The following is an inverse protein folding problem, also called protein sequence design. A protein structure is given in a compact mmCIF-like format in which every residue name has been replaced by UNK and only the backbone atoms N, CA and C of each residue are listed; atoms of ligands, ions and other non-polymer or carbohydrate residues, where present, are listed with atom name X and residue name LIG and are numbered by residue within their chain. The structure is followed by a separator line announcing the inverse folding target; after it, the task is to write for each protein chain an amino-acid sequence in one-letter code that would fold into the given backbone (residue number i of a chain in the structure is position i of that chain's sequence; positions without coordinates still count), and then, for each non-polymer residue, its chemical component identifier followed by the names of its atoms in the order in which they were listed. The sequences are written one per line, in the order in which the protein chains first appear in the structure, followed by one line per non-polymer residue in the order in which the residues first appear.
data_IF_713834324115
#
_entry.id   IF_713834324115
#
_cell.length_a   1.000
_cell.length_b   1.000
_cell.length_c   1.000
_cell.angle_alpha   90.00
_cell.angle_beta   90.00
_cell.angle_gamma   90.00
#
_symmetry.space_group_name_H-M   'P 1'
#
loop_
_entity.id
_entity.type
_entity.pdbx_description
1 polymer ?
#
# COMPACT_ATOMS: atom_id res chain seq x y z
N UNK A 1 -17.17 -24.22 -21.46
CA UNK A 1 -17.18 -24.75 -20.21
C UNK A 1 -16.16 -24.06 -19.90
N UNK A 2 -16.19 -23.42 -18.43
CA UNK A 2 -15.33 -22.86 -17.68
C UNK A 2 -13.96 -23.36 -17.76
N UNK A 3 -12.84 -23.17 -18.33
CA UNK A 3 -11.50 -24.23 -18.28
C UNK A 3 -11.14 -23.72 -16.99
N UNK A 4 -11.10 -22.93 -15.95
CA UNK A 4 -10.39 -22.26 -14.85
C UNK A 4 -11.23 -22.33 -13.56
N UNK A 5 -10.74 -22.52 -12.29
CA UNK A 5 -11.70 -22.20 -11.29
C UNK A 5 -12.21 -21.09 -10.93
N UNK A 6 -13.51 -21.11 -10.73
CA UNK A 6 -14.65 -19.65 -10.38
C UNK A 6 -14.40 -18.95 -9.45
N UNK A 7 -12.77 -18.94 -8.65
CA UNK A 7 -12.43 -18.37 -8.20
C UNK A 7 -11.60 -17.22 -9.19
N UNK A 8 -10.98 -17.77 -10.21
CA UNK A 8 -10.17 -17.36 -11.15
C UNK A 8 -10.74 -16.61 -12.51
N UNK A 9 -11.81 -16.93 -12.42
CA UNK A 9 -13.37 -16.86 -13.80
C UNK A 9 -13.43 -15.09 -12.92
N UNK A 10 -13.65 -14.66 -11.84
CA UNK A 10 -14.01 -13.74 -11.14
C UNK A 10 -13.37 -12.31 -10.89
N UNK A 11 -11.64 -13.23 -11.33
CA UNK A 11 -11.05 -11.71 -11.02
C UNK A 11 -11.01 -11.04 -12.00
N UNK A 12 -11.20 -9.81 -11.54
CA UNK A 12 -11.19 -8.04 -13.17
C UNK A 12 -10.06 -7.69 -12.77
N UNK A 13 -9.98 -7.56 -14.18
CA UNK A 13 -8.59 -6.57 -14.57
C UNK A 13 -8.07 -5.24 -13.99
N UNK A 14 -6.63 -5.23 -13.61
CA UNK A 14 -6.66 -3.78 -12.57
C UNK A 14 -6.85 -2.51 -13.66
N UNK A 15 -7.83 -1.58 -13.37
CA UNK A 15 -8.39 -0.47 -13.79
C UNK A 15 -6.93 0.54 -14.00
N UNK A 16 -5.69 0.20 -13.29
CA UNK A 16 -4.72 1.15 -12.72
C UNK A 16 -3.95 0.72 -14.15
N UNK A 17 -3.96 -0.44 -14.80
CA UNK A 17 -2.96 -1.28 -15.41
C UNK A 17 -3.89 -0.72 -16.83
N UNK A 18 -4.82 -1.06 -16.79
CA UNK A 18 -5.64 -1.06 -18.49
C UNK A 18 -5.37 0.72 -18.63
N UNK A 19 -4.91 1.88 -17.82
CA UNK A 19 -4.69 3.02 -18.03
C UNK A 19 -3.22 3.18 -18.30
N UNK A 20 -2.28 2.13 -17.59
CA UNK A 20 -0.84 2.44 -17.38
C UNK A 20 -0.48 1.50 -18.70
N UNK A 21 -0.66 0.28 -19.00
CA UNK A 21 -0.44 -0.08 -20.67
C UNK A 21 -0.88 0.23 -21.78
N UNK A 22 -1.80 1.15 -21.75
CA UNK A 22 -2.26 2.06 -23.11
C UNK A 22 -0.75 3.26 -23.14
N UNK A 23 -0.68 3.83 -21.57
CA UNK A 23 0.13 4.87 -21.67
C UNK A 23 1.69 4.38 -22.03
N UNK A 24 2.50 3.34 -21.60
CA UNK A 24 3.54 2.47 -21.99
C UNK A 24 3.72 2.11 -23.64
N UNK A 25 2.63 2.17 -24.21
CA UNK A 25 2.89 2.72 -25.64
C UNK A 25 2.67 3.87 -26.24
N UNK A 26 2.81 4.73 -25.51
CA UNK A 26 2.63 5.98 -25.65
C UNK A 26 3.91 6.63 -25.86
N UNK A 27 4.44 7.12 -27.10
CA UNK A 27 5.80 7.96 -26.58
C UNK A 27 5.79 8.96 -25.98
N UNK A 28 6.69 9.45 -25.07
CA UNK A 28 6.79 10.67 -24.46
C UNK A 28 5.74 10.88 -23.29
N UNK A 29 4.57 9.85 -22.77
CA UNK A 29 4.22 9.93 -21.30
C UNK A 29 4.68 10.27 -20.59
N UNK A 30 3.96 10.82 -19.17
CA UNK A 30 4.40 10.98 -18.10
C UNK A 30 4.01 9.75 -16.66
N UNK A 31 4.38 8.79 -16.27
CA UNK A 31 3.60 7.91 -15.57
C UNK A 31 3.51 8.28 -14.36
N UNK A 32 2.01 8.61 -13.87
CA UNK A 32 1.83 9.26 -12.53
C UNK A 32 1.12 8.22 -12.04
N UNK A 33 0.05 6.98 -12.93
CA UNK A 33 -0.56 5.96 -12.29
C UNK A 33 0.07 4.68 -11.44
N UNK A 34 1.52 4.20 -11.25
CA UNK A 34 1.94 3.35 -10.70
C UNK A 34 2.05 3.96 -8.92
N UNK A 35 2.09 3.04 -7.71
CA UNK A 35 2.28 3.82 -6.53
C UNK A 35 4.02 3.00 -6.62
N UNK A 36 5.06 3.70 -7.26
CA UNK A 36 6.43 3.74 -7.38
C UNK A 36 6.82 5.01 -7.79
N UNK A 37 8.07 5.15 -7.02
CA UNK A 37 9.18 7.04 -7.29
C UNK A 37 9.93 6.50 -8.51
N UNK A 38 10.82 7.49 -9.23
CA UNK A 38 11.20 7.53 -9.91
C UNK A 38 12.60 6.92 -9.44
N UNK A 39 12.77 7.42 -8.02
CA UNK A 39 14.11 7.48 -7.20
C UNK A 39 14.30 5.63 -7.42
N UNK A 40 15.90 5.66 -7.89
CA UNK A 40 16.43 4.61 -7.61
C UNK A 40 16.87 3.77 -6.04
N UNK A 41 17.04 2.62 -6.39
CA UNK A 41 17.10 1.99 -5.15
C UNK A 41 19.24 2.03 -4.72
N UNK A 42 18.92 2.69 -3.16
CA UNK A 42 20.20 3.11 -2.86
C UNK A 42 21.71 2.25 -3.07
N UNK A 43 22.55 2.44 -3.39
CA UNK A 43 24.48 1.60 -3.45
C UNK A 43 23.79 0.89 -2.38
N UNK A 44 23.47 1.22 -1.27
CA UNK A 44 23.63 -0.21 -0.14
C UNK A 44 23.38 -1.33 -0.28
N UNK A 45 22.02 -1.17 -0.65
CA UNK A 45 21.35 -2.58 -1.17
C UNK A 45 21.85 -3.60 -2.41
N UNK A 46 22.17 -2.37 -3.71
CA UNK A 46 23.11 -2.88 -4.69
C UNK A 46 24.41 -4.01 -4.63
N UNK A 47 24.90 -3.16 -3.95
CA UNK A 47 26.25 -3.23 -3.52
C UNK A 47 26.14 -4.66 -2.02
N UNK A 48 25.16 -4.95 -1.41
CA UNK A 48 25.19 -6.03 -0.43
C UNK A 48 24.85 -7.38 -1.47
N UNK A 49 23.60 -6.78 -1.96
CA UNK A 49 22.99 -7.98 -2.94
C UNK A 49 24.53 -8.64 -3.79
N UNK A 50 25.23 -7.18 -4.48
CA UNK A 50 26.13 -8.44 -5.24
C UNK A 50 27.02 -8.98 -4.45
N UNK A 51 27.36 -8.60 -3.39
CA UNK A 51 28.46 -9.35 -2.65
C UNK A 51 27.94 -10.81 -2.08
N UNK A 52 26.50 -10.67 -1.53
CA UNK A 52 25.92 -11.67 -1.37
C UNK A 52 26.18 -13.11 -2.63
N UNK A 53 25.42 -12.18 -3.86
CA UNK A 53 26.06 -13.38 -5.15
C UNK A 53 27.39 -13.88 -5.51
N UNK A 54 28.11 -12.90 -5.04
CA UNK A 54 29.70 -13.12 -5.40
C UNK A 54 29.96 -13.98 -4.47
N UNK A 55 29.43 -14.38 -3.06
CA UNK A 55 29.48 -15.11 -2.46
C UNK A 55 28.92 -16.63 -2.40
N UNK A 56 28.37 -16.60 -3.06
CA UNK A 56 27.42 -18.13 -3.74
C UNK A 56 26.50 -18.28 -2.90
N UNK A 57 25.92 -17.13 -2.53
CA UNK A 57 24.36 -16.95 -1.91
C UNK A 57 23.15 -17.49 -2.67
N UNK A 58 22.76 -18.59 -3.33
CA UNK A 58 22.54 -19.10 -4.73
C UNK A 58 21.08 -20.33 -4.31
N UNK A 59 20.93 -20.77 -2.91
CA UNK A 59 20.89 -21.71 -2.49
C UNK A 59 19.32 -21.72 -1.53
N UNK A 60 18.72 -22.56 -1.28
CA UNK A 60 17.48 -22.36 -0.58
C UNK A 60 17.69 -21.79 1.24
N UNK A 61 16.80 -20.87 1.52
CA UNK A 61 16.85 -20.38 2.80
C UNK A 61 15.60 -20.48 3.59
N UNK A 62 15.56 -20.63 4.81
CA UNK A 62 14.90 -20.62 5.71
C UNK A 62 13.52 -19.92 5.08
N UNK A 63 12.18 -20.88 5.49
CA UNK A 63 11.13 -20.37 4.85
C UNK A 63 10.34 -19.60 5.30
N UNK A 64 10.82 -18.88 6.91
CA UNK A 64 10.51 -17.66 7.31
C UNK A 64 11.54 -16.70 7.41
N UNK A 65 12.84 -16.66 6.73
CA UNK A 65 13.76 -15.95 6.32
C UNK A 65 14.92 -16.32 7.15
N UNK A 66 15.94 -15.98 6.33
CA UNK A 66 17.63 -15.31 7.10
C UNK A 66 17.40 -14.85 8.80
N UNK A 67 17.70 -15.76 9.35
CA UNK A 67 17.95 -15.37 10.97
C UNK A 67 18.26 -13.59 10.97
N UNK A 68 19.52 -13.53 10.26
CA UNK A 68 19.65 -12.54 10.44
C UNK A 68 19.01 -11.43 10.35
N UNK A 69 18.65 -11.44 9.37
CA UNK A 69 17.13 -10.32 8.76
C UNK A 69 16.27 -10.50 9.73
N UNK A 70 15.42 -11.47 9.62
CA UNK A 70 14.17 -11.49 11.11
C UNK A 70 14.75 -10.67 12.18
N UNK A 71 15.83 -10.93 12.57
CA UNK A 71 16.40 -10.58 14.27
C UNK A 71 16.57 -8.84 13.84
N UNK A 72 17.33 -8.65 13.15
CA UNK A 72 17.23 -7.49 12.59
C UNK A 72 15.66 -6.76 12.71
N UNK A 73 14.85 -7.08 11.62
CA UNK A 73 13.61 -6.16 11.71
C UNK A 73 12.97 -6.53 12.88
N UNK A 74 12.95 -7.84 13.67
CA UNK A 74 12.35 -7.77 15.30
C UNK A 74 13.17 -6.40 15.95
N UNK A 75 14.39 -6.28 16.06
CA UNK A 75 14.94 -4.93 16.36
C UNK A 75 14.42 -3.05 15.78
N UNK A 76 14.25 -3.68 14.85
CA UNK A 76 13.77 -2.66 13.79
C UNK A 76 12.69 -2.06 14.22
N UNK A 77 11.43 -3.01 14.66
CA UNK A 77 10.47 -2.92 14.73
C UNK A 77 10.19 -2.32 16.31
N UNK A 78 10.70 -3.19 17.15
CA UNK A 78 11.06 -2.59 18.85
C UNK A 78 11.34 -0.67 18.55
N UNK A 79 12.61 -0.61 17.70
CA UNK A 79 13.08 0.43 17.93
C UNK A 79 11.65 1.42 17.68
N UNK A 80 11.22 1.09 16.77
CA UNK A 80 9.80 2.33 15.84
C UNK A 80 8.81 2.14 16.93
N UNK A 81 8.17 1.14 17.38
CA UNK A 81 6.77 1.20 18.32
C UNK A 81 7.12 0.60 19.59
N UNK A 82 8.34 0.51 20.12
CA UNK A 82 8.47 0.10 21.81
C UNK A 82 7.85 -1.33 22.26
N UNK A 83 8.41 -2.20 21.47
CA UNK A 83 7.69 -3.31 21.16
C UNK A 83 8.85 -4.12 21.75
N UNK A 84 8.58 -5.82 22.29
CA UNK A 84 9.32 -6.62 22.74
C UNK A 84 9.57 -7.87 21.50
N UNK A 85 9.02 -7.69 19.90
CA UNK A 85 8.80 -8.97 19.04
C UNK A 85 10.48 -9.56 19.44
N UNK A 86 10.17 -10.70 18.68
CA UNK A 86 11.26 -11.84 18.55
C UNK A 86 11.50 -12.18 17.24
N UNK A 87 12.41 -13.25 16.59
CA UNK A 87 12.09 -13.99 15.60
C UNK A 87 11.54 -14.43 15.08
N UNK A 88 10.45 -14.81 16.38
CA UNK A 88 9.33 -15.90 16.21
C UNK A 88 7.78 -14.76 15.61
N UNK A 89 7.78 -13.82 15.94
CA UNK A 89 6.77 -13.00 14.98
C UNK A 89 7.34 -12.36 13.84
N UNK A 90 8.40 -12.62 13.29
CA UNK A 90 8.80 -12.16 12.08
C UNK A 90 9.02 -12.92 10.79
N UNK A 91 8.14 -12.99 9.53
CA UNK A 91 8.32 -13.85 8.38
C UNK A 91 8.44 -12.85 7.59
N UNK A 92 9.92 -13.26 6.44
CA UNK A 92 10.35 -12.40 5.87
C UNK A 92 9.46 -13.16 3.93
N UNK A 93 9.04 -12.06 3.66
CA UNK A 93 8.05 -12.60 2.45
C UNK A 93 8.68 -11.70 0.93
N UNK A 94 8.05 -12.67 0.09
CA UNK A 94 8.57 -11.68 -1.08
C UNK A 94 7.90 -10.77 -1.64
N UNK A 95 7.79 -9.66 -0.95
CA UNK A 95 6.89 -8.48 -1.31
C UNK A 95 5.52 -8.38 -0.17
N UNK A 96 5.35 -7.76 -0.07
CA UNK A 96 4.16 -7.35 0.97
C UNK A 96 2.65 -7.80 0.17
N UNK A 97 2.62 -7.72 -0.88
CA UNK A 97 1.67 -8.57 -1.64
C UNK A 97 1.72 -10.39 -1.15
N UNK A 98 3.01 -10.65 -0.85
CA UNK A 98 2.79 -12.26 -0.94
C UNK A 98 2.64 -12.45 0.97
N UNK A 99 3.10 -11.24 1.43
CA UNK A 99 2.48 -10.96 3.18
C UNK A 99 1.13 -10.95 2.94
N UNK A 100 -0.06 -10.46 2.23
CA UNK A 100 -1.13 -10.26 2.25
C UNK A 100 -1.68 -11.47 2.07
N UNK A 101 -1.45 -12.47 0.75
CA UNK A 101 -1.95 -13.75 0.76
C UNK A 101 -1.72 -14.57 1.40
N UNK A 102 -0.67 -14.40 1.49
CA UNK A 102 -0.02 -15.84 3.01
C UNK A 102 -1.13 -15.50 4.43
N UNK A 103 -1.51 -13.88 4.44
CA UNK A 103 -2.33 -14.08 5.91
C UNK A 103 -3.64 -14.36 5.59
N UNK A 104 -4.05 -14.06 3.75
CA UNK A 104 -5.66 -14.13 3.64
C UNK A 104 -5.33 -15.80 3.93
N UNK A 105 -4.81 -16.41 3.58
CA UNK A 105 -4.74 -18.43 3.51
C UNK A 105 -4.71 -18.66 4.53
N UNK A 106 -3.93 -17.90 6.16
CA UNK A 106 -3.32 -18.49 7.47
C UNK A 106 -5.00 -17.97 7.79
N UNK A 107 -5.41 -17.14 7.52
CA UNK A 107 -7.04 -16.62 8.39
C UNK A 107 -8.42 -17.35 7.88
N UNK A 108 -8.32 -16.90 6.65
CA UNK A 108 -10.14 -17.25 5.86
C UNK A 108 -10.09 -18.62 5.59
N UNK A 109 -11.04 -19.08 6.15
CA UNK A 109 -11.96 -20.18 5.08
C UNK A 109 -13.07 -19.35 4.07
N UNK A 110 -13.68 -20.44 3.43
CA UNK A 110 -15.08 -20.21 2.46
C UNK A 110 -16.30 -19.46 3.19
N UNK A 111 -16.60 -18.26 2.76
CA UNK A 111 -17.96 -17.44 3.41
C UNK A 111 -17.30 -16.85 4.57
N UNK A 112 -15.98 -16.83 4.90
CA UNK A 112 -15.78 -15.86 6.01
C UNK A 112 -16.05 -14.44 5.43
N UNK A 113 -16.35 -13.72 6.61
CA UNK A 113 -16.91 -12.35 6.58
C UNK A 113 -15.83 -11.21 6.84
N UNK A 114 -15.15 -10.27 6.27
CA UNK A 114 -14.28 -9.34 6.46
C UNK A 114 -14.50 -8.14 5.83
N UNK A 115 -14.16 -6.91 6.79
CA UNK A 115 -14.45 -5.55 6.61
C UNK A 115 -13.32 -5.06 6.18
N UNK A 116 -13.39 -4.16 5.14
CA UNK A 116 -12.55 -3.49 4.80
C UNK A 116 -12.41 -1.86 4.50
N UNK A 117 -11.90 -0.90 4.72
CA UNK A 117 -11.89 0.29 4.71
C UNK A 117 -11.12 0.86 3.65
N UNK A 118 -12.56 1.18 2.48
CA UNK A 118 -12.05 2.08 1.20
C UNK A 118 -12.19 3.75 0.98
N UNK A 119 -11.53 4.44 0.23
CA UNK A 119 -11.43 3.66 -1.26
C UNK A 119 -9.64 3.32 -0.63
N UNK A 120 -9.49 2.08 -1.54
CA UNK A 120 -8.06 1.25 -0.65
C UNK A 120 -7.59 0.80 -2.12
N UNK A 121 -6.18 0.32 -1.91
CA UNK A 121 -5.60 -0.46 -2.97
C UNK A 121 -6.46 -1.90 -3.41
N UNK A 122 -6.97 -2.07 -4.44
CA UNK A 122 -7.75 -3.11 -4.81
C UNK A 122 -7.26 -4.40 -4.29
N UNK A 123 -6.25 -4.95 -4.18
CA UNK A 123 -4.65 -6.00 -3.95
C UNK A 123 -5.57 -6.93 -2.52
N UNK A 124 -5.47 -5.41 -1.88
CA UNK A 124 -5.75 -5.99 0.01
C UNK A 124 -7.38 -6.89 -0.16
N UNK A 125 -8.33 -5.94 -0.71
CA UNK A 125 -9.34 -6.97 -0.46
C UNK A 125 -9.11 -8.20 -1.09
N UNK A 126 -8.90 -8.23 -2.74
CA UNK A 126 -8.94 -8.80 -3.65
C UNK A 126 -8.27 -10.17 -3.07
N UNK A 127 -6.66 -10.39 -2.05
CA UNK A 127 -6.20 -11.42 -1.64
C UNK A 127 -7.18 -12.13 -0.62
N UNK A 128 -7.92 -11.54 -0.03
CA UNK A 128 -8.82 -12.21 1.18
C UNK A 128 -9.76 -12.83 0.14
N UNK A 129 -10.76 -12.02 -0.81
CA UNK A 129 -11.61 -12.81 -1.83
C UNK A 129 -11.04 -14.01 -2.77
N UNK A 130 -10.06 -13.95 -2.68
CA UNK A 130 -9.29 -15.26 -3.16
C UNK A 130 -8.73 -16.53 -2.57
N UNK A 131 -9.05 -16.20 -1.23
CA UNK A 131 -9.02 -16.96 -0.36
C UNK A 131 -10.41 -17.36 0.69
N UNK A 132 -11.32 -17.00 -0.18
CA UNK A 132 -12.84 -17.43 -0.49
C UNK A 132 -13.41 -16.48 0.83
N UNK A 133 -13.08 -15.07 1.13
CA UNK A 133 -13.39 -14.26 2.43
C UNK A 133 -14.81 -13.60 1.55
N UNK A 134 -15.56 -12.86 2.08
CA UNK A 134 -16.40 -12.04 1.68
C UNK A 134 -16.22 -11.10 2.29
N UNK A 135 -15.85 -10.04 1.26
CA UNK A 135 -15.75 -8.28 1.56
C UNK A 135 -17.11 -7.54 1.85
N UNK A 136 -17.12 -6.99 3.26
CA UNK A 136 -17.97 -5.92 3.42
C UNK A 136 -17.04 -4.44 3.64
N UNK A 137 -17.47 -2.90 2.91
CA UNK A 137 -16.21 -2.11 3.24
C UNK A 137 -17.22 -1.00 3.75
N UNK A 138 -16.67 -0.02 4.55
CA UNK A 138 -16.87 0.78 5.29
C UNK A 138 -15.86 2.47 4.32
N UNK A 139 -16.58 3.58 4.21
CA UNK A 139 -16.25 4.03 3.28
C UNK A 139 -15.56 5.28 3.63
N UNK A 140 -14.24 5.49 3.73
CA UNK A 140 -14.07 6.61 4.02
C UNK A 140 -15.04 8.22 3.61
N UNK A 141 -14.62 9.24 4.35
CA UNK A 141 -15.40 10.27 3.51
C UNK A 141 -14.56 11.49 3.55
N UNK A 142 -14.63 12.30 2.24
CA UNK A 142 -13.72 13.07 2.30
C UNK A 142 -14.79 14.63 2.97
N UNK A 143 -14.26 15.21 4.05
CA UNK A 143 -14.71 16.68 4.22
C UNK A 143 -13.50 17.28 4.90
N UNK A 144 -13.79 18.97 4.85
CA UNK A 144 -13.12 19.95 5.05
C UNK A 144 -11.95 19.82 4.86
N UNK A 145 -11.17 19.00 3.33
CA UNK A 145 -9.68 18.97 2.63
C UNK A 145 -9.31 17.96 3.60
N UNK A 146 -10.13 17.12 4.04
CA UNK A 146 -9.65 15.80 4.60
C UNK A 146 -10.38 14.73 4.34
N UNK A 147 -9.94 13.40 4.47
CA UNK A 147 -10.62 11.97 4.77
C UNK A 147 -10.97 11.65 5.52
N UNK A 148 -12.20 11.26 6.59
CA UNK A 148 -12.40 11.20 7.71
C UNK A 148 -12.90 9.28 7.52
N UNK A 149 -12.76 8.62 8.86
CA UNK A 149 -13.83 7.78 9.10
C UNK A 149 -14.25 7.62 9.73
N UNK A 150 -15.65 7.40 9.27
CA UNK A 150 -16.81 7.18 10.17
C UNK A 150 -16.67 6.09 10.87
N UNK A 151 -16.30 6.23 12.21
CA UNK A 151 -16.18 5.14 13.39
C UNK A 151 -17.76 4.38 13.73
N UNK A 152 -18.57 5.39 13.80
CA UNK A 152 -20.05 4.52 13.98
C UNK A 152 -20.12 3.44 13.30
N UNK A 153 -20.33 3.69 11.71
CA UNK A 153 -20.61 2.70 10.63
C UNK A 153 -19.40 1.54 10.80
N UNK A 154 -18.22 1.78 11.04
CA UNK A 154 -17.00 0.87 10.92
C UNK A 154 -17.30 0.12 11.88
N UNK A 155 -18.06 0.14 13.47
CA UNK A 155 -17.87 -0.62 14.53
C UNK A 155 -19.58 -1.31 14.09
N UNK A 156 -20.29 -1.10 13.24
CA UNK A 156 -21.77 -1.37 13.62
C UNK A 156 -21.47 -2.45 12.44
N UNK A 157 -20.38 -2.70 11.29
CA UNK A 157 -20.05 -4.14 10.94
C UNK A 157 -19.08 -4.92 11.43
N UNK A 158 -18.26 -4.39 12.07
CA UNK A 158 -17.14 -5.55 13.01
C UNK A 158 -17.89 -6.04 14.18
N UNK A 159 -18.87 -7.18 13.93
CA UNK A 159 -19.43 -7.79 14.60
C UNK A 159 -18.31 -9.77 15.02
N UNK A 160 -19.29 -10.11 15.50
CA UNK A 160 -18.61 -11.45 16.14
C UNK A 160 -18.65 -12.76 15.10
N UNK A 161 -19.54 -11.98 14.07
CA UNK A 161 -19.19 -12.61 12.85
C UNK A 161 -18.27 -11.93 12.28
N UNK A 162 -17.40 -11.18 12.25
CA UNK A 162 -16.32 -10.52 11.33
C UNK A 162 -15.06 -11.58 11.67
N UNK A 163 -14.58 -11.92 10.72
CA UNK A 163 -13.09 -12.24 10.83
C UNK A 163 -11.66 -11.98 10.92
N UNK A 164 -12.16 -10.54 10.32
CA UNK A 164 -10.58 -9.84 9.85
C UNK A 164 -11.33 -8.19 9.33
N UNK A 165 -10.88 -7.20 9.85
CA UNK A 165 -10.57 -5.79 9.83
C UNK A 165 -9.37 -5.83 8.60
N UNK A 166 -9.28 -5.37 7.70
CA UNK A 166 -8.17 -4.89 6.75
C UNK A 166 -8.40 -3.14 6.20
N UNK A 167 -7.32 -2.67 7.14
CA UNK A 167 -6.80 -1.70 7.11
C UNK A 167 -5.37 -1.09 6.61
N UNK A 168 -5.50 -0.14 5.78
CA UNK A 168 -4.21 0.40 4.81
C UNK A 168 -3.87 1.82 5.53
N UNK A 169 -2.79 1.90 6.10
CA UNK A 169 -2.42 3.60 6.77
C UNK A 169 -0.88 3.50 6.96
N UNK A 170 -0.32 4.52 6.53
CA UNK A 170 -1.09 5.25 5.61
C UNK A 170 -1.67 4.96 4.70
N UNK A 171 -2.75 5.51 3.93
CA UNK A 171 -3.70 4.53 2.86
C UNK A 171 -3.35 5.33 1.33
N UNK A 172 -3.47 4.05 0.58
CA UNK A 172 -3.16 4.22 -1.02
C UNK A 172 -4.74 4.04 -1.76
N UNK A 173 -5.73 4.78 -2.00
CA UNK A 173 -5.24 6.25 -2.39
C UNK A 173 -4.59 7.52 -1.85
N UNK A 174 -5.82 7.29 -0.97
CA UNK A 174 -6.13 8.77 0.16
C UNK A 174 -5.21 9.58 0.75
N UNK A 175 -4.42 8.62 1.14
CA UNK A 175 -3.20 9.33 2.39
C UNK A 175 -3.81 9.40 3.39
N UNK A 176 -4.88 9.14 3.97
CA UNK A 176 -5.37 8.98 5.27
C UNK A 176 -4.44 8.38 5.81
N UNK A 177 -4.52 8.79 7.31
CA UNK A 177 -3.97 8.00 8.36
C UNK A 177 -4.62 7.84 9.72
N UNK A 178 -4.84 6.53 9.99
CA UNK A 178 -5.90 6.56 11.14
C UNK A 178 -4.91 6.94 12.59
N UNK A 179 -5.87 7.51 13.16
CA UNK A 179 -4.71 8.07 14.10
C UNK A 179 -4.91 7.60 15.60
N UNK A 180 -4.07 7.46 16.69
CA UNK A 180 -4.17 6.70 18.05
C UNK A 180 -5.54 6.43 18.41
N UNK A 181 -5.79 7.78 18.34
CA UNK A 181 -7.38 7.51 19.31
C UNK A 181 -8.21 6.55 18.56
N UNK A 182 -8.38 7.04 16.84
CA UNK A 182 -9.05 5.75 16.45
C UNK A 182 -8.58 4.33 16.42
N UNK A 183 -7.25 4.08 16.39
CA UNK A 183 -6.59 2.66 16.07
C UNK A 183 -6.95 2.04 17.50
N UNK A 184 -7.27 2.74 19.20
CA UNK A 184 -7.32 2.31 19.78
C UNK A 184 -8.97 2.06 20.43
N UNK A 185 -10.09 2.83 19.73
CA UNK A 185 -11.51 2.25 19.79
C UNK A 185 -11.38 1.11 18.78
N UNK A 186 -10.95 1.24 17.55
CA UNK A 186 -10.39 -0.05 16.85
C UNK A 186 -10.26 -1.40 17.44
N UNK A 187 -8.95 -1.03 18.01
CA UNK A 187 -8.36 -2.42 18.64
C UNK A 187 -9.63 -2.72 19.91
N UNK A 188 -9.77 -1.90 20.58
CA UNK A 188 -10.45 -2.92 22.23
C UNK A 188 -11.77 -3.47 21.73
N UNK A 189 -12.34 -2.13 20.54
CA UNK A 189 -13.52 -3.69 20.05
C UNK A 189 -13.28 -4.61 19.23
N UNK A 190 -12.03 -4.55 18.40
CA UNK A 190 -11.76 -6.12 17.78
C UNK A 190 -11.29 -6.73 19.39
N UNK A 191 -10.80 -6.64 19.97
CA UNK A 191 -10.64 -7.57 21.28
C UNK A 191 -11.77 -8.25 22.16
N UNK A 192 -12.83 -7.39 21.89
CA UNK A 192 -14.14 -7.51 22.69
C UNK A 192 -14.81 -8.78 21.72
N UNK A 193 -14.59 -8.58 20.02
CA UNK A 193 -15.31 -9.54 19.05
C UNK A 193 -14.54 -10.95 18.63
N UNK A 194 -13.31 -11.06 19.05
CA UNK A 194 -12.22 -11.50 18.30
C UNK A 194 -12.32 -11.58 16.93
N UNK A 195 -11.77 -10.32 16.63
CA UNK A 195 -11.79 -10.31 15.20
C UNK A 195 -10.43 -9.79 15.00
N UNK A 196 -9.44 -10.44 14.01
CA UNK A 196 -7.96 -10.07 13.21
C UNK A 196 -8.15 -8.75 12.96
N UNK A 197 -7.28 -8.24 13.16
CA UNK A 197 -6.58 -6.85 12.31
C UNK A 197 -5.73 -7.06 11.35
N UNK A 198 -5.66 -6.93 10.00
CA UNK A 198 -4.72 -6.90 9.14
C UNK A 198 -4.15 -5.22 9.09
N UNK A 199 -3.10 -4.98 9.21
CA UNK A 199 -2.57 -3.78 8.86
C UNK A 199 -1.57 -3.85 8.27
N UNK A 200 -1.85 -3.36 6.82
CA UNK A 200 -1.28 -2.52 5.73
C UNK A 200 0.14 -1.49 5.99
N UNK A 201 0.63 -1.99 6.49
CA UNK A 201 1.72 -0.75 7.32
C UNK A 201 3.14 -0.70 5.82
N UNK A 202 2.97 -0.99 4.98
CA UNK A 202 3.58 -0.79 3.99
C UNK A 202 4.20 0.76 3.78
N UNK A 203 3.64 1.83 4.13
CA UNK A 203 3.86 3.42 4.11
C UNK A 203 3.71 4.16 5.74
N UNK A 204 4.13 3.08 7.06
CA UNK A 204 4.21 3.90 8.16
C UNK A 204 5.54 5.05 8.14
N UNK A 205 6.75 4.39 7.26
CA UNK A 205 7.78 5.39 7.32
C UNK A 205 7.51 6.35 6.52
N UNK A 206 6.21 6.42 5.71
CA UNK A 206 6.12 8.02 4.23
C UNK A 206 4.73 8.51 5.07
N UNK A 207 5.36 9.61 6.63
CA UNK A 207 3.85 10.13 7.36
C UNK A 207 4.64 11.50 6.67
N UNK A 208 3.43 12.65 7.13
CA UNK A 208 4.00 14.01 6.59
C UNK A 208 4.39 14.45 8.07
N UNK A 209 4.02 14.36 9.19
CA UNK A 209 3.71 14.83 9.69
C UNK A 209 5.17 14.33 10.63
N UNK A 210 6.10 13.28 11.02
CA UNK A 210 6.72 12.82 11.32
C UNK A 210 7.86 11.46 10.82
N UNK A 211 8.70 10.96 11.41
CA UNK A 211 9.07 10.36 10.67
C UNK A 211 8.75 8.65 10.49
N UNK A 212 7.70 8.53 11.34
CA UNK A 212 6.68 7.50 11.74
C UNK A 212 5.08 7.54 11.55
N UNK A 213 4.29 6.66 11.03
CA UNK A 213 3.08 7.34 11.00
C UNK A 213 2.33 6.18 11.97
N UNK A 214 1.59 6.72 13.38
CA UNK A 214 0.91 5.71 14.02
C UNK A 214 0.56 4.43 13.64
N UNK A 215 0.69 3.43 14.52
CA UNK A 215 0.53 2.10 14.10
C UNK A 215 0.04 1.12 15.35
N UNK A 216 -0.82 0.39 15.00
CA UNK A 216 -1.44 -0.56 15.69
C UNK A 216 -0.20 -1.50 16.81
N UNK A 217 0.97 -1.43 16.28
CA UNK A 217 1.89 -2.19 17.17
C UNK A 217 2.30 -1.33 18.38
N UNK A 218 1.60 0.06 18.21
CA UNK A 218 2.09 0.80 19.10
C UNK A 218 1.46 0.64 20.43
N UNK A 219 0.11 0.30 20.46
CA UNK A 219 -1.37 -0.03 21.52
C UNK A 219 -1.21 -1.68 21.52
N UNK A 220 -0.96 -2.55 20.88
CA UNK A 220 -1.08 -3.65 20.77
C UNK A 220 -0.21 -4.75 21.58
N UNK A 221 -1.08 -5.50 22.80
CA UNK A 221 -0.26 -6.68 23.29
C UNK A 221 0.07 -7.40 22.45
N UNK A 222 1.09 -8.79 23.47
CA UNK A 222 1.51 -9.45 23.01
C UNK A 222 0.09 -11.08 22.30
N UNK A 223 -1.02 -11.02 23.08
CA UNK A 223 -1.73 -11.67 22.69
C UNK A 223 -3.32 -11.17 21.60
N UNK A 224 -2.82 -10.13 21.60
CA UNK A 224 -3.88 -9.07 20.21
C UNK A 224 -3.86 -9.97 18.96
N UNK A 225 -4.92 -10.15 18.39
CA UNK A 225 -5.09 -10.68 16.92
C UNK A 225 -4.84 -9.82 16.29
N UNK A 226 -3.41 -9.38 15.61
CA UNK A 226 -3.06 -8.30 15.44
C UNK A 226 -1.93 -8.94 13.62
N UNK A 227 -2.25 -8.69 12.80
CA UNK A 227 -1.06 -8.86 11.51
C UNK A 227 -0.68 -7.29 11.13
N UNK A 228 0.73 -7.39 11.06
CA UNK A 228 1.03 -6.44 10.52
C UNK A 228 1.77 -6.64 8.97
N UNK A 229 1.69 -6.00 7.93
CA UNK A 229 2.46 -5.90 6.76
C UNK A 229 3.13 -4.80 6.09
N UNK A 230 4.42 -5.14 6.02
CA UNK A 230 5.48 -4.25 5.90
C UNK A 230 6.22 -4.67 4.47
N UNK A 231 6.94 -3.49 3.91
CA UNK A 231 7.38 -4.09 2.39
C UNK A 231 8.86 -2.58 2.55
N UNK A 232 10.07 -3.53 1.94
CA UNK A 232 11.20 -2.50 1.12
C UNK A 232 10.47 -2.12 -0.11
N UNK A 233 9.34 -2.16 -0.77
CA UNK A 233 9.15 -1.13 -1.94
C UNK A 233 8.99 0.12 -2.04
N UNK A 234 8.72 0.52 -0.65
CA UNK A 234 8.05 2.10 -0.39
C UNK A 234 9.10 3.10 0.19
N UNK A 235 9.68 2.99 1.54
CA UNK A 235 10.51 3.43 2.39
C UNK A 235 12.13 3.49 1.44
N UNK A 236 11.85 2.39 1.39
CA UNK A 236 13.61 2.03 0.46
C UNK A 236 13.95 1.98 -0.82
N UNK A 237 12.45 2.70 -1.43
CA UNK A 237 12.78 2.43 -3.07
C UNK A 237 12.90 1.38 -3.74
N UNK A 238 12.51 0.49 -3.26
CA UNK A 238 13.42 -1.11 -3.38
C UNK A 238 11.74 -2.59 -4.34
N UNK A 239 10.91 -1.50 -5.06
CA UNK A 239 9.72 -1.48 -5.37
C UNK A 239 9.71 -3.29 -6.50
N UNK A 240 11.31 -3.10 -7.13
CA UNK A 240 11.29 -4.42 -7.94
C UNK A 240 12.19 -5.52 -7.17
N UNK A 241 12.44 -5.38 -6.60
CA UNK A 241 13.22 -6.28 -5.27
C UNK A 241 12.68 -7.35 -4.77
N UNK A 242 11.08 -7.40 -4.91
CA UNK A 242 10.63 -8.21 -4.10
C UNK A 242 10.41 -8.66 -2.54
N UNK A 243 10.55 -7.83 -2.07
CA UNK A 243 10.87 -7.89 -0.73
C UNK A 243 9.94 -7.19 0.46
N UNK A 244 9.62 -7.96 1.74
CA UNK A 244 8.44 -7.72 2.91
C UNK A 244 8.63 -8.26 3.90
N UNK A 245 7.79 -7.94 4.64
CA UNK A 245 7.69 -8.96 5.90
C UNK A 245 6.51 -8.83 6.60
N UNK A 246 5.98 -9.68 7.41
CA UNK A 246 5.15 -10.25 8.80
C UNK A 246 5.20 -9.91 9.70
N UNK A 247 4.95 -9.30 10.86
CA UNK A 247 4.91 -9.25 11.59
C UNK A 247 3.62 -9.42 12.38
N UNK A 248 3.69 -11.03 13.00
CA UNK A 248 2.74 -11.51 13.92
C UNK A 248 2.42 -12.16 15.30
N UNK A 249 1.50 -12.52 15.66
CA UNK A 249 1.81 -13.49 16.95
C UNK A 249 2.67 -14.81 17.01
N UNK A 250 3.94 -15.04 17.69
CA UNK A 250 4.39 -16.22 18.13
C UNK A 250 3.61 -17.39 17.40
N UNK A 251 2.60 -17.14 17.66
CA UNK A 251 2.11 -18.81 17.49
C UNK A 251 1.75 -19.22 16.14
N UNK A 252 1.47 -17.90 15.35
CA UNK A 252 1.28 -18.21 13.99
C UNK A 252 2.83 -18.12 12.82
N UNK A 253 3.81 -18.45 13.81
CA UNK A 253 5.33 -18.65 13.04
C UNK A 253 5.40 -20.10 12.37
N UNK A 254 5.19 -21.05 13.00
CA UNK A 254 5.01 -22.22 11.70
C UNK A 254 4.25 -22.22 10.99
N UNK A 255 2.43 -21.62 11.02
CA UNK A 255 2.04 -21.55 10.38
C UNK A 255 2.64 -20.91 8.84
N UNK A 256 2.97 -19.47 9.01
CA UNK A 256 3.44 -18.90 7.88
C UNK A 256 4.48 -19.62 6.95
N UNK A 257 5.80 -20.35 8.13
CA UNK A 257 6.45 -21.38 7.49
C UNK A 257 6.19 -22.38 6.03
N UNK A 258 5.25 -22.68 6.81
CA UNK A 258 4.34 -24.22 6.04
C UNK A 258 3.30 -23.60 5.15
N UNK A 259 3.12 -22.44 4.95
CA UNK A 259 2.39 -21.48 3.78
C UNK A 259 3.33 -20.96 2.75
N UNK A 260 4.59 -20.68 3.12
CA UNK A 260 5.83 -20.05 2.70
C UNK A 260 6.68 -21.22 1.51
N UNK A 261 6.38 -22.37 2.63
CA UNK A 261 7.13 -23.54 2.02
C UNK A 261 6.53 -24.36 1.00
N UNK A 262 4.70 -23.81 1.19
CA UNK A 262 3.86 -24.32 -0.14
C UNK A 262 3.89 -23.38 -1.51
N UNK A 263 4.08 -22.04 -1.40
CA UNK A 263 4.00 -20.95 -1.91
C UNK A 263 5.47 -20.57 -3.02
N UNK A 264 6.52 -20.39 -2.34
CA UNK A 264 7.73 -19.64 -2.85
C UNK A 264 9.21 -21.02 -2.55
N UNK A 265 8.76 -21.53 -1.72
CA UNK A 265 9.87 -22.30 -0.37
C UNK A 265 10.44 -21.14 0.45
N UNK A 266 10.80 -20.07 -0.37
CA UNK A 266 11.50 -18.85 0.49
C UNK A 266 11.85 -17.48 -0.27
N UNK A 267 11.92 -16.74 0.24
CA UNK A 267 12.37 -15.18 -0.47
C UNK A 267 14.28 -15.35 -0.65
N UNK A 268 14.43 -15.16 -1.82
CA UNK A 268 15.61 -15.06 -2.46
C UNK A 268 17.04 -14.47 -1.48
N UNK A 269 17.74 -15.26 -1.17
CA UNK A 269 18.70 -15.08 -0.29
C UNK A 269 19.32 -13.83 -0.22
N UNK A 270 19.82 -13.59 -1.27
CA UNK A 270 20.82 -11.94 -2.06
C UNK A 270 20.04 -10.80 -1.97
N UNK A 271 18.82 -11.66 -1.96
CA UNK A 271 17.71 -10.08 -1.85
C UNK A 271 17.69 -9.59 -0.53
N UNK A 272 17.55 -10.86 0.35
CA UNK A 272 17.11 -10.55 1.78
C UNK A 272 18.61 -9.75 2.64
N UNK A 273 19.78 -9.96 2.14
CA UNK A 273 21.04 -9.42 2.32
C UNK A 273 21.56 -8.01 2.21
N UNK A 274 20.22 -7.75 1.29
CA UNK A 274 19.87 -6.20 0.55
C UNK A 274 18.92 -5.98 1.44
N UNK A 275 18.09 -6.71 2.11
CA UNK A 275 16.99 -5.74 2.94
C UNK A 275 17.90 -5.89 4.44
N UNK A 276 18.91 -6.50 4.84
CA UNK A 276 19.52 -6.39 6.12
C UNK A 276 20.26 -4.72 5.98
N UNK A 277 21.14 -5.03 4.94
CA UNK A 277 21.90 -3.98 4.78
C UNK A 277 21.13 -2.42 5.03
N UNK A 278 19.81 -2.16 4.12
CA UNK A 278 18.92 -1.20 4.28
C UNK A 278 18.00 -0.74 5.56
N UNK A 279 18.01 -2.34 6.40
CA UNK A 279 17.56 -2.22 7.86
C UNK A 279 18.46 -1.60 8.94
N UNK A 280 19.51 -2.12 8.58
CA UNK A 280 20.82 -1.90 9.23
C UNK A 280 21.88 -0.34 9.16
N UNK A 281 21.81 0.61 8.16
CA UNK A 281 22.77 1.11 7.54
C UNK A 281 21.43 2.62 7.00
N UNK A 282 20.06 2.03 5.93
CA UNK A 282 19.49 3.00 5.03
C UNK A 282 18.74 3.97 5.98
N UNK A 283 18.64 4.21 7.14
CA UNK A 283 17.67 4.74 7.65
C UNK A 283 17.99 6.49 7.29
N UNK A 284 18.91 7.25 6.85
CA UNK A 284 19.98 8.29 6.21
C UNK A 284 18.73 8.10 5.00
N UNK A 285 18.82 7.18 4.13
CA UNK A 285 18.12 7.47 2.69
C UNK A 285 16.57 7.06 2.99
N UNK A 286 15.60 7.51 3.98
CA UNK A 286 14.46 6.73 4.11
C UNK A 286 14.45 8.56 4.68
N UNK A 287 15.17 9.20 5.34
CA UNK A 287 15.21 10.33 5.89
C UNK A 287 15.17 11.11 4.31
N UNK A 288 16.11 11.17 3.77
CA UNK A 288 16.13 11.81 2.24
C UNK A 288 14.99 11.83 1.65
N UNK A 289 14.29 10.64 1.14
CA UNK A 289 13.28 10.34 0.61
C UNK A 289 12.05 11.09 1.06
N UNK A 290 11.48 11.19 2.63
CA UNK A 290 10.48 11.79 3.47
C UNK A 290 11.24 13.25 2.84
N UNK A 291 12.22 13.63 2.97
CA UNK A 291 12.24 15.22 2.74
C UNK A 291 11.70 15.31 1.13
N UNK A 292 12.52 14.63 0.19
CA UNK A 292 11.74 14.98 -1.70
C UNK A 292 10.47 14.85 -1.41
N UNK A 293 9.66 13.90 -0.68
CA UNK A 293 8.32 13.71 -0.83
C UNK A 293 7.54 15.26 -0.25
N UNK A 294 8.02 15.67 0.57
CA UNK A 294 7.47 16.38 1.29
C UNK A 294 7.71 17.95 0.20
N UNK A 295 8.73 17.74 -0.16
CA UNK A 295 9.02 18.58 -1.57
C UNK A 295 7.83 18.88 -2.37
N UNK A 296 7.94 17.67 -3.44
CA UNK A 296 6.86 17.25 -4.18
C UNK A 296 5.58 17.29 -4.02
N UNK A 297 5.21 17.25 -2.50
CA UNK A 297 3.48 17.24 -2.04
C UNK A 297 3.31 18.87 -1.92
N UNK A 298 4.74 19.60 -1.74
CA UNK A 298 4.44 20.90 -1.90
C UNK A 298 3.77 21.73 -2.77
N UNK A 299 4.85 21.24 -3.96
CA UNK A 299 4.33 21.34 -5.22
C UNK A 299 3.23 21.04 -5.82
N UNK A 300 3.12 19.93 -5.50
CA UNK A 300 1.67 19.03 -6.22
C UNK A 300 0.29 19.99 -6.02
N UNK A 301 0.54 20.12 -4.91
CA UNK A 301 -0.48 21.00 -3.81
C UNK A 301 -0.77 21.82 -4.64
N UNK A 302 0.11 23.06 -4.77
CA UNK A 302 0.07 24.21 -5.25
C UNK A 302 -0.37 24.31 -6.37
N UNK A 303 0.14 23.04 -7.39
CA UNK A 303 -0.59 23.38 -8.69
C UNK A 303 -1.80 22.66 -9.50
N UNK A 304 -2.50 21.56 -8.00
CA UNK A 304 -3.29 21.09 -8.29
C UNK A 304 -4.85 22.75 -8.10
N UNK A 305 -4.47 23.23 -6.50
CA UNK A 305 -4.99 24.11 -6.42
C UNK A 305 -5.26 25.30 -7.19
N UNK A 306 -4.77 25.62 -8.25
CA UNK A 306 -4.77 25.69 -9.44
C UNK A 306 -6.23 25.87 -10.74
N UNK A 307 -6.62 24.47 -10.54
CA UNK A 307 -7.31 24.31 -11.26
C UNK A 307 -8.92 23.83 -10.28
N UNK A 308 -9.70 25.13 -10.70
CA UNK A 308 -11.18 25.94 -9.98
C UNK A 308 -12.00 24.33 -9.84
N UNK A 309 -12.08 23.36 -11.18
CA UNK A 309 -12.48 21.87 -10.77
C UNK A 309 -12.30 20.86 -9.93
N UNK A 310 -11.23 21.06 -9.41
CA UNK A 310 -10.55 20.04 -8.82
C UNK A 310 -10.68 20.57 -7.30
N UNK A 311 -11.42 19.44 -6.41
CA UNK A 311 -11.04 19.37 -4.93
C UNK A 311 -9.97 19.11 -4.42
N UNK A 312 -9.09 19.47 -3.82
CA UNK A 312 -8.19 19.00 -3.51
C UNK A 312 -7.89 18.90 -1.68
N UNK A 313 -7.67 17.55 -1.80
CA UNK A 313 -7.96 16.86 -0.23
C UNK A 313 -6.86 16.21 0.16
N UNK A 314 -6.08 17.29 1.38
CA UNK A 314 -4.68 16.46 1.79
C UNK A 314 -3.92 15.57 2.43
N UNK A 315 -3.12 14.88 1.88
CA UNK A 315 -2.89 13.69 2.20
C UNK A 315 -1.98 13.72 3.30
N UNK A 316 -2.07 12.89 4.72
CA UNK A 316 -1.71 12.75 5.78
C UNK A 316 -0.40 11.76 5.36
N UNK A 317 -0.05 11.03 4.34
CA UNK A 317 0.65 10.23 4.53
C UNK A 317 0.70 9.12 2.79
N UNK A 318 1.69 8.35 2.77
CA UNK A 318 1.88 8.11 1.25
C UNK A 318 2.44 8.61 0.75
N UNK A 319 2.64 8.79 -0.89
CA UNK A 319 2.87 9.68 -1.98
C UNK A 319 1.58 10.06 -2.71
N UNK A 320 0.73 9.86 -2.43
CA UNK A 320 -0.63 10.11 -3.52
C UNK A 320 -1.45 11.33 -3.12
N UNK A 321 -1.78 11.82 -4.05
CA UNK A 321 -2.95 12.91 -4.19
C UNK A 321 -4.37 12.24 -4.71
N UNK A 322 -5.38 12.11 -3.84
CA UNK A 322 -6.58 11.48 -4.42
C UNK A 322 -7.46 12.22 -4.33
N UNK A 323 -8.15 13.26 -5.50
CA UNK A 323 -8.71 14.43 -5.51
C UNK A 323 -10.24 14.21 -6.15
N UNK A 324 -11.32 14.90 -5.93
CA UNK A 324 -12.02 14.88 -6.64
C UNK A 324 -12.47 15.76 -8.08
N UNK A 325 -12.78 15.41 -9.10
CA UNK A 325 -13.45 16.86 -9.99
C UNK A 325 -14.83 16.91 -10.52
N UNK A 326 -14.90 17.93 -10.39
CA UNK A 326 -16.51 18.14 -10.29
C UNK A 326 -17.17 17.41 -11.59
N UNK A 327 -18.37 17.20 -11.10
CA UNK A 327 -19.22 16.76 -12.08
C UNK A 327 -18.38 14.90 -12.83
N UNK A 328 -17.29 14.92 -12.46
CA UNK A 328 -16.84 13.20 -13.07
C UNK A 328 -17.98 12.31 -12.04
N UNK A 329 -18.09 11.62 -13.23
CA UNK A 329 -18.77 10.35 -12.52
C UNK A 329 -17.91 8.81 -12.91
N UNK A 330 -17.20 8.75 -14.53
CA UNK A 330 -16.33 7.81 -14.81
C UNK A 330 -15.04 8.10 -14.65
N UNK A 331 -14.38 7.70 -13.76
CA UNK A 331 -12.99 8.59 -13.86
C UNK A 331 -12.05 7.34 -14.74
N UNK A 332 -12.49 5.90 -15.02
CA UNK A 332 -11.55 5.88 -15.85
C UNK A 332 -11.70 6.17 -17.79
N UNK A 333 -12.56 6.60 -17.68
CA UNK A 333 -12.76 7.44 -19.20
C UNK A 333 -12.12 8.23 -19.44
N UNK A 334 -12.68 9.14 -17.99
CA UNK A 334 -11.75 10.86 -17.98
C UNK A 334 -10.41 10.25 -17.97
N UNK A 335 -9.46 9.20 -17.24
CA UNK A 335 -8.37 8.81 -16.73
C UNK A 335 -7.51 8.62 -18.71
N UNK A 336 -8.20 8.07 -19.33
CA UNK A 336 -7.72 7.68 -20.67
C UNK A 336 -7.82 8.87 -21.68
N UNK A 337 -9.09 9.46 -21.21
CA UNK A 337 -8.93 10.47 -22.45
C UNK A 337 -7.67 12.41 -22.02
N UNK A 338 -7.38 11.88 -20.58
CA UNK A 338 -6.64 13.09 -20.19
C UNK A 338 -5.09 12.49 -20.59
N UNK A 339 -4.84 10.77 -20.39
CA UNK A 339 -3.20 10.55 -20.81
C UNK A 339 -3.59 10.61 -22.52
N UNK A 340 -4.46 10.45 -23.39
CA UNK A 340 -4.76 10.92 -25.02
C UNK A 340 -4.42 12.37 -25.30
N UNK A 341 -4.82 13.36 -24.47
CA UNK A 341 -4.70 14.39 -24.62
C UNK A 341 -3.31 15.44 -23.78
N UNK A 342 -3.09 14.83 -22.94
CA UNK A 342 -2.21 15.68 -22.46
C UNK A 342 -0.85 14.85 -21.98
N UNK A 343 -0.61 13.42 -22.40
CA UNK A 343 0.14 12.15 -22.60
C UNK A 343 0.64 12.17 -20.84
N UNK A 344 -0.11 12.56 -19.85
CA UNK A 344 0.11 12.79 -18.39
C UNK A 344 -1.18 11.63 -17.95
N UNK A 345 -0.17 10.21 -17.54
CA UNK A 345 -1.27 9.48 -16.98
C UNK A 345 -1.52 8.98 -15.27
N UNK A 346 -2.94 9.00 -15.11
CA UNK A 346 -3.05 9.11 -14.10
C UNK A 346 -4.35 8.26 -13.68
N UNK A 347 -4.05 7.33 -12.52
CA UNK A 347 -4.90 6.20 -11.74
C UNK A 347 -6.66 6.70 -11.59
N UNK A 348 -7.03 6.20 -12.03
CA UNK A 348 -8.69 6.26 -12.24
C UNK A 348 -8.91 6.05 -10.59
N UNK A 349 -10.38 7.02 -10.63
CA UNK A 349 -10.65 6.28 -8.64
C UNK A 349 -11.44 5.28 -8.62
N UNK A 350 -12.63 4.76 -9.72
CA UNK A 350 -13.08 3.50 -9.64
C UNK A 350 -11.85 2.15 -9.47
N UNK A 351 -10.85 2.26 -9.93
CA UNK A 351 -9.73 1.37 -9.48
C UNK A 351 -9.64 1.14 -8.00
N UNK A 352 -9.93 1.79 -7.00
CA UNK A 352 -9.74 1.97 -5.83
C UNK A 352 -11.58 1.66 -4.77
N UNK A 353 -12.75 1.26 -5.75
CA UNK A 353 -13.46 0.71 -5.26
C UNK A 353 -14.91 1.86 -5.61
N UNK A 354 -16.07 1.41 -5.85
CA UNK A 354 -17.24 1.95 -6.31
C UNK A 354 -17.54 3.56 -5.98
N UNK A 355 -16.75 4.12 -4.57
CA UNK A 355 -16.95 5.57 -4.24
C UNK A 355 -15.86 6.16 -4.85
N UNK A 356 -14.90 6.12 -5.64
CA UNK A 356 -13.76 6.16 -6.29
C UNK A 356 -14.37 7.00 -7.67
N UNK A 357 -15.62 6.93 -8.17
CA UNK A 357 -15.78 7.26 -9.72
C UNK A 357 -15.75 8.71 -9.69
N UNK A 358 -16.12 9.51 -8.93
CA UNK A 358 -15.52 11.33 -9.03
C UNK A 358 -14.06 11.31 -8.84
N UNK A 359 -13.30 10.83 -8.76
CA UNK A 359 -11.66 10.64 -7.96
C UNK A 359 -10.75 10.52 -9.11
N UNK A 360 -9.69 11.03 -8.91
CA UNK A 360 -8.00 10.53 -9.80
C UNK A 360 -7.44 10.38 -8.66
N UNK A 361 -6.37 9.64 -8.89
CA UNK A 361 -4.97 9.49 -8.01
C UNK A 361 -4.10 9.60 -8.75
N UNK A 362 -2.92 10.98 -8.48
CA UNK A 362 -1.36 11.21 -8.74
C UNK A 362 -0.62 10.74 -7.98
N UNK A 363 0.34 10.40 -8.14
CA UNK A 363 1.62 9.43 -7.49
C UNK A 363 2.33 10.89 -7.48
N UNK A 364 2.69 11.34 -6.90
CA UNK A 364 3.59 12.68 -6.45
C UNK A 364 5.23 11.93 -6.53
N UNK A 365 5.53 10.92 -6.23
CA UNK A 365 6.66 10.67 -5.83
C UNK A 365 7.77 10.68 -7.39
N UNK A 366 7.77 11.98 -7.77
CA UNK A 366 8.73 12.06 -9.06
C UNK A 366 9.38 13.19 -8.53
N UNK A 367 10.48 13.78 -9.37
CA UNK A 367 11.51 14.73 -9.15
C UNK A 367 10.52 16.10 -9.62
N UNK A 368 10.82 17.54 -8.76
CA UNK A 368 10.27 18.60 -9.84
C UNK A 368 10.47 18.91 -11.33
N UNK A 369 11.17 18.45 -11.81
CA UNK A 369 11.09 18.73 -13.28
C UNK A 369 9.74 18.14 -13.84
N UNK A 370 9.65 16.59 -13.38
CA UNK A 370 8.87 15.61 -14.36
C UNK A 370 7.50 16.57 -13.47
N UNK A 371 6.85 16.59 -12.63
CA UNK A 371 6.05 17.42 -11.60
C UNK A 371 5.51 18.54 -12.79
N UNK A 372 6.44 19.56 -12.61
CA UNK A 372 6.00 20.76 -13.01
C UNK A 372 5.70 20.47 -14.91
N UNK A 373 6.72 19.73 -15.57
CA UNK A 373 6.42 19.07 -16.95
C UNK A 373 4.74 18.24 -17.40
N UNK A 374 4.86 17.39 -16.19
CA UNK A 374 3.08 17.23 -16.37
C UNK A 374 1.86 17.93 -15.83
N UNK A 375 1.85 19.35 -14.72
CA UNK A 375 0.95 20.22 -14.40
C UNK A 375 1.03 21.16 -15.90
N UNK A 376 1.88 20.98 -16.33
CA UNK A 376 2.30 22.06 -17.73
C UNK A 376 1.28 21.58 -18.87
N UNK A 377 1.36 20.01 -18.98
CA UNK A 377 0.72 19.70 -19.96
C UNK A 377 -0.95 19.25 -19.64
N UNK A 378 -1.41 19.08 -17.79
CA UNK A 378 -2.12 19.03 -17.60
C UNK A 378 -3.02 20.68 -17.78
N UNK A 379 -2.16 21.56 -17.43
CA UNK A 379 -2.91 23.14 -17.81
C UNK A 379 -3.67 23.36 -18.90
N UNK A 380 -2.68 22.68 -20.45
CA UNK A 380 -3.23 22.65 -21.47
C UNK A 380 -4.10 21.92 -21.41
N UNK A 381 -4.51 20.61 -21.20
CA UNK A 381 -5.46 20.10 -21.29
C UNK A 381 -6.50 19.54 -20.98
N UNK A 382 -6.51 19.86 -19.41
CA UNK A 382 -7.65 19.07 -18.54
C UNK A 382 -8.95 19.90 -19.07
N UNK A 383 -8.89 21.04 -18.76
CA UNK A 383 -10.20 21.71 -18.91
C UNK A 383 -10.97 21.38 -20.75
N UNK A 384 -10.13 21.05 -21.52
CA UNK A 384 -10.44 20.06 -23.18
C UNK A 384 -11.24 18.88 -22.73
N UNK A 385 -11.00 18.37 -21.89
CA UNK A 385 -11.03 17.03 -21.16
C UNK A 385 -12.41 16.95 -20.93
N UNK A 386 -12.17 17.77 -19.91
CA UNK A 386 -13.65 18.37 -18.81
C UNK A 386 -14.75 18.29 -19.77
N UNK A 387 -14.53 19.58 -20.75
CA UNK A 387 -15.81 19.93 -21.59
C UNK A 387 -16.14 19.00 -22.47
N UNK A 388 -15.26 17.76 -22.96
CA UNK A 388 -15.79 16.73 -23.78
C UNK A 388 -16.71 15.87 -23.18
N UNK A 389 -16.68 15.15 -21.70
CA UNK A 389 -17.10 14.17 -21.12
C UNK A 389 -17.82 14.96 -20.26
N UNK A 390 -17.86 15.80 -19.76
CA UNK A 390 -18.71 16.00 -18.56
C UNK A 390 -19.64 17.25 -18.74
N UNK A 391 -19.36 18.08 -19.96
CA UNK A 391 -20.58 19.33 -20.20
C UNK A 391 -21.03 18.87 -21.79
#
# INVERSE_FOLDING_TARGET
MQQTSERAHHLQSSLIRDVAEKGMQMQDSLPLWFGEGQWTTSQIAIEAAQNALRAGDHFYQPNNGKPRLRSALARYMNGLYGTSKTTQNITVTASGMQGLALTALALIDSGDHVVCIEPVWPNLGESFKIAGGQIDSTTLIARDGRWHLDMEELLTKLTHKTKALLINSPNNPTGWVCSVEEQKIILDHCRKQGIWIVADDVYARLYQHGSLAPGFQYLANADDLLISINSFSKAWSMTGWRLGWITAPATLEKTFAHLTEFNIACPAGFIQEAGLAMIEQGEAEVSLLQHKLRKALTLTRTRLKHFEDISFIEPDGAFYCFFSVRGLTDSLAFAHALLEQTKVGLAPGLAFGPAGGGYLRLCYAQDEQILNKAFDRLDKGFNAVKRSLLE
#
